data_IF_996485988395
#
_entry.id   IF_996485988395
#
_cell.length_a   1.000
_cell.length_b   1.000
_cell.length_c   1.000
_cell.angle_alpha   90.00
_cell.angle_beta   90.00
_cell.angle_gamma   90.00
#
_symmetry.space_group_name_H-M   'P 1'
#
loop_
_entity.id
_entity.type
_entity.pdbx_description
1 polymer ?
#
# COMPACT_ATOMS: atom_id res chain seq x y z
N UNK A 1 6.71 1.27 9.44
CA UNK A 1 5.42 0.79 8.97
C UNK A 1 5.00 0.39 7.03
N UNK A 2 4.27 -0.83 7.49
CA UNK A 2 3.94 -1.32 5.59
C UNK A 2 2.42 -0.60 4.90
N UNK A 3 2.95 0.41 4.68
CA UNK A 3 1.61 0.97 3.37
C UNK A 3 0.97 -0.05 2.57
N UNK A 4 0.29 -0.47 2.42
CA UNK A 4 -0.68 -1.52 1.07
C UNK A 4 -1.05 -0.87 0.17
N UNK A 5 -0.59 -0.26 -0.79
CA UNK A 5 -1.45 0.63 -2.25
C UNK A 5 -1.76 0.30 -3.24
N UNK A 6 -2.58 0.70 -3.82
CA UNK A 6 -3.12 0.03 -4.95
C UNK A 6 -3.24 1.66 -6.14
N UNK A 7 -2.33 1.74 -7.12
CA UNK A 7 -2.45 3.00 -7.75
C UNK A 7 -3.85 3.27 -8.28
N UNK A 8 -4.20 4.70 -8.15
CA UNK A 8 -5.84 5.31 -8.43
C UNK A 8 -7.13 4.22 -7.45
N UNK A 9 -6.53 4.20 -6.13
CA UNK A 9 -7.50 3.83 -5.14
C UNK A 9 -7.43 4.78 -4.05
N UNK A 10 -8.06 4.70 -3.25
CA UNK A 10 -8.49 5.10 -1.71
C UNK A 10 -6.85 5.23 -1.01
N UNK A 11 -6.29 4.25 -1.04
CA UNK A 11 -4.94 4.01 -0.24
C UNK A 11 -4.06 5.40 -0.71
N UNK A 12 -4.43 6.66 -2.03
CA UNK A 12 -3.30 7.91 -1.93
C UNK A 12 -3.44 8.37 -1.02
N UNK A 13 -4.93 8.16 -0.13
CA UNK A 13 -5.05 9.61 0.94
C UNK A 13 -3.71 8.99 1.90
N UNK A 14 -3.57 7.81 2.37
CA UNK A 14 -2.88 7.96 3.93
C UNK A 14 -1.43 7.59 3.26
N UNK A 15 -1.32 7.63 1.81
CA UNK A 15 0.53 7.60 1.06
C UNK A 15 0.91 9.11 1.62
N UNK A 16 -0.16 9.84 1.25
CA UNK A 16 0.21 11.67 1.30
C UNK A 16 0.42 11.48 2.29
N UNK A 17 -0.80 11.71 3.77
CA UNK A 17 -0.69 11.43 4.87
C UNK A 17 0.80 11.04 5.55
N UNK A 18 1.57 10.36 5.29
CA UNK A 18 2.36 9.40 5.59
C UNK A 18 3.77 10.16 4.88
N UNK A 19 3.76 10.76 3.78
CA UNK A 19 4.73 11.57 3.34
C UNK A 19 5.33 13.09 3.99
N UNK A 20 3.80 13.42 4.09
CA UNK A 20 3.82 14.73 4.88
C UNK A 20 3.98 14.59 6.48
N UNK A 21 4.15 13.43 7.00
CA UNK A 21 4.25 13.40 8.61
C UNK A 21 5.44 12.90 8.66
N UNK A 22 6.54 12.85 7.56
CA UNK A 22 7.72 12.26 7.57
C UNK A 22 8.47 11.36 8.33
N UNK A 23 7.16 10.29 8.62
CA UNK A 23 7.80 9.00 9.64
C UNK A 23 8.13 8.04 8.14
N UNK A 24 9.37 6.89 9.21
CA UNK A 24 9.50 6.30 8.43
C UNK A 24 8.12 4.80 8.00
N UNK A 25 8.27 4.87 6.32
CA UNK A 25 7.73 3.43 6.25
C UNK A 25 8.00 2.92 4.73
N UNK A 26 7.39 2.19 4.62
CA UNK A 26 7.39 1.08 3.48
C UNK A 26 6.01 1.03 2.83
N UNK A 27 6.34 1.30 0.67
CA UNK A 27 4.72 0.97 0.62
C UNK A 27 5.04 -0.46 -0.40
N UNK A 28 3.84 -1.11 -0.33
CA UNK A 28 3.55 -2.52 -0.79
C UNK A 28 2.62 -2.15 -1.75
N UNK A 29 2.65 -2.07 -3.45
CA UNK A 29 1.76 -2.49 -4.13
C UNK A 29 0.90 -3.75 -4.40
N UNK A 30 -0.68 -3.88 -3.75
CA UNK A 30 -1.05 -4.74 -3.67
C UNK A 30 -2.27 -4.93 -5.28
N UNK A 31 -2.27 -5.59 -5.96
CA UNK A 31 -3.13 -5.95 -6.82
C UNK A 31 -4.30 -6.46 -6.12
N UNK A 32 -5.73 -5.84 -6.00
CA UNK A 32 -6.70 -5.94 -5.52
C UNK A 32 -7.40 -7.35 -5.99
N UNK A 33 -7.54 -7.13 -7.63
CA UNK A 33 -8.31 -8.45 -8.23
C UNK A 33 -7.72 -9.80 -8.09
N UNK A 34 -6.24 -9.67 -7.94
CA UNK A 34 -5.97 -10.93 -7.14
C UNK A 34 -5.63 -11.31 -6.03
N UNK A 35 -5.73 -10.68 -4.81
CA UNK A 35 -5.10 -9.97 -4.04
C UNK A 35 -3.85 -10.51 -3.81
N UNK A 36 -3.04 -10.01 -4.62
CA UNK A 36 -1.49 -10.36 -4.77
C UNK A 36 -0.62 -8.95 -4.19
N UNK A 37 0.47 -9.31 -3.11
CA UNK A 37 1.62 -8.17 -3.21
C UNK A 37 2.48 -8.19 -4.80
N UNK A 38 2.87 -7.00 -4.48
CA UNK A 38 3.81 -6.94 -5.77
C UNK A 38 5.21 -8.10 -5.32
N UNK A 39 5.37 -8.66 -4.34
CA UNK A 39 6.07 -9.73 -4.00
C UNK A 39 5.41 -11.09 -4.06
N UNK A 40 4.18 -10.88 -4.25
CA UNK A 40 3.34 -12.11 -4.66
C UNK A 40 3.59 -13.20 -3.46
N UNK A 41 2.89 -12.16 -2.23
CA UNK A 41 2.16 -12.28 -1.04
C UNK A 41 0.74 -12.50 -1.34
N UNK A 42 -0.13 -13.16 -0.23
CA UNK A 42 -1.80 -13.13 -0.10
C UNK A 42 -1.55 -12.46 0.87
N UNK A 43 -2.49 -11.35 0.14
CA UNK A 43 -2.96 -9.73 1.05
C UNK A 43 -4.67 -10.31 1.78
N UNK A 44 -4.60 -11.47 1.98
CA UNK A 44 -6.35 -11.78 2.58
C UNK A 44 -5.94 -11.99 4.07
N UNK A 45 -4.84 -12.06 4.73
CA UNK A 45 -4.70 -12.68 5.34
C UNK A 45 -3.99 -11.53 7.03
#
# INVERSE_FOLDING_TARGET
MKLYIKPGACSLSPHIALEESGLDYETETVDLKTKRTKGGEDFNH
#
